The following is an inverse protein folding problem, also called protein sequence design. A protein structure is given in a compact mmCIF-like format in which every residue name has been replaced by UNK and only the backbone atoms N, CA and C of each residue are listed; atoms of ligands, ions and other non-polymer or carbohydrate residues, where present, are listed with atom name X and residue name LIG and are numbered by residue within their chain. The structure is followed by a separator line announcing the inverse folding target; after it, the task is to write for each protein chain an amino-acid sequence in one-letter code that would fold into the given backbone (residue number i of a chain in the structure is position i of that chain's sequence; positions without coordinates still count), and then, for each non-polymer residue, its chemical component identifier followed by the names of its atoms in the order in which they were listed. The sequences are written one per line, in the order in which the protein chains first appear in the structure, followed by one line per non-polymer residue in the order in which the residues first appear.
data_IF_311601968557
#
_entry.id   IF_311601968557
#
_cell.length_a   1.000
_cell.length_b   1.000
_cell.length_c   1.000
_cell.angle_alpha   90.00
_cell.angle_beta   90.00
_cell.angle_gamma   90.00
#
_symmetry.space_group_name_H-M   'P 1'
#
loop_
_entity.id
_entity.type
_entity.pdbx_description
1 polymer ?
#
# COMPACT_ATOMS: atom_id res chain seq x y z
N UNK A 1 -8.33 15.03 44.43
CA UNK A 1 -7.12 14.06 43.99
C UNK A 1 -7.19 13.59 42.58
N UNK A 2 -6.43 14.56 41.71
CA UNK A 2 -6.65 14.26 40.55
C UNK A 2 -5.25 13.96 39.90
N UNK A 3 -4.83 12.17 40.06
CA UNK A 3 -3.47 11.74 39.57
C UNK A 3 -3.35 11.93 38.11
N UNK A 4 -2.06 12.95 37.61
CA UNK A 4 -1.63 13.01 36.34
C UNK A 4 -0.51 12.49 36.72
N UNK A 5 -0.60 10.98 35.76
CA UNK A 5 0.85 10.26 35.60
C UNK A 5 1.72 10.41 34.60
N UNK A 6 2.73 11.12 34.57
CA UNK A 6 3.75 11.51 33.64
C UNK A 6 3.49 10.08 33.10
N UNK A 7 3.31 10.53 31.60
CA UNK A 7 3.94 9.07 30.33
C UNK A 7 5.13 9.68 29.80
N UNK A 8 5.99 8.70 30.02
CA UNK A 8 7.19 8.97 29.45
C UNK A 8 6.87 8.54 28.11
N UNK A 9 7.49 9.21 26.91
CA UNK A 9 7.18 8.69 25.56
C UNK A 9 8.94 8.75 25.12
N UNK A 10 8.84 7.67 25.05
CA UNK A 10 10.12 7.23 24.52
C UNK A 10 9.97 6.73 22.56
N UNK A 11 10.76 7.83 21.80
CA UNK A 11 10.78 7.38 20.47
C UNK A 11 11.67 5.98 20.28
N UNK A 12 10.84 5.00 19.91
CA UNK A 12 11.94 3.64 19.60
C UNK A 12 11.98 3.68 17.68
N UNK A 13 13.08 3.86 17.56
CA UNK A 13 13.15 3.54 15.64
C UNK A 13 12.82 1.64 15.91
N UNK A 14 12.39 1.32 14.79
CA UNK A 14 12.12 -0.21 14.30
C UNK A 14 12.99 -0.40 12.82
N UNK A 15 13.66 -1.11 12.94
CA UNK A 15 13.67 -1.68 11.33
C UNK A 15 12.80 -0.95 10.34
N UNK A 16 12.47 -0.82 9.07
CA UNK A 16 11.54 -0.14 8.59
C UNK A 16 10.41 -2.16 7.84
N UNK A 17 11.61 -3.40 7.63
CA UNK A 17 10.80 -4.28 7.86
C UNK A 17 9.80 -4.46 8.85
N UNK A 18 10.10 -4.46 9.94
CA UNK A 18 9.58 -4.65 11.18
C UNK A 18 8.04 -3.96 11.11
N UNK A 19 8.94 -2.41 10.37
CA UNK A 19 7.04 -1.39 10.67
C UNK A 19 6.06 -1.74 9.09
N UNK A 20 6.99 -2.69 7.88
CA UNK A 20 6.00 -3.41 7.17
C UNK A 20 5.12 -4.22 7.21
N UNK A 21 5.80 -5.57 8.26
CA UNK A 21 5.46 -6.63 8.65
C UNK A 21 3.77 -6.12 9.43
N UNK A 22 4.45 -5.01 10.60
CA UNK A 22 3.14 -4.19 11.42
C UNK A 22 2.02 -4.03 10.62
N UNK A 23 2.42 -3.15 9.57
CA UNK A 23 1.28 -1.93 8.23
C UNK A 23 0.64 -3.32 7.84
N UNK A 24 1.12 -4.24 7.18
CA UNK A 24 1.03 -5.18 6.28
C UNK A 24 -0.31 -6.03 7.54
N UNK A 25 -0.17 -6.80 8.44
CA UNK A 25 -0.99 -6.82 9.76
C UNK A 25 -1.97 -6.05 9.79
N UNK A 26 -1.90 -4.59 10.03
CA UNK A 26 -3.06 -3.68 10.56
C UNK A 26 -4.45 -3.60 8.88
N UNK A 27 -3.35 -3.66 8.40
CA UNK A 27 -4.98 -3.50 6.48
C UNK A 27 -5.13 -4.85 6.68
N UNK A 28 -4.95 -6.02 7.51
CA UNK A 28 -5.47 -7.44 6.42
C UNK A 28 -6.20 -7.65 7.71
N UNK A 29 -5.91 -7.27 9.66
CA UNK A 29 -7.32 -7.42 10.18
C UNK A 29 -7.97 -6.39 10.43
N UNK A 30 -7.64 -4.66 10.04
CA UNK A 30 -8.29 -3.55 9.80
C UNK A 30 -8.91 -3.26 9.10
N UNK A 31 -8.22 -3.07 8.27
CA UNK A 31 -8.57 -2.78 6.45
C UNK A 31 -9.72 -3.35 6.11
N UNK A 32 -10.03 -2.47 5.25
CA UNK A 32 -11.76 -2.23 4.64
C UNK A 32 -11.04 -3.01 3.15
N UNK A 33 -11.52 -4.29 2.71
CA UNK A 33 -11.17 -4.62 1.01
C UNK A 33 -11.89 -3.89 0.02
N UNK A 34 -11.39 -3.01 -0.71
CA UNK A 34 -12.29 -2.08 -1.89
C UNK A 34 -12.98 -3.24 -2.71
N UNK A 35 -14.51 -3.39 -3.23
CA UNK A 35 -15.30 -3.73 -4.35
C UNK A 35 -14.54 -3.05 -5.51
N UNK A 36 -13.99 -3.90 -6.77
CA UNK A 36 -12.97 -3.04 -7.49
C UNK A 36 -14.50 -3.04 -8.69
N UNK A 37 -14.78 -2.41 -10.03
CA UNK A 37 -15.95 -3.21 -10.54
C UNK A 37 -15.73 -4.02 -11.50
N UNK A 38 -14.50 -4.71 -11.70
CA UNK A 38 -14.46 -6.01 -12.37
C UNK A 38 -14.86 -6.71 -11.27
N UNK A 39 -15.05 -6.87 -10.03
CA UNK A 39 -15.72 -7.89 -8.95
C UNK A 39 -17.01 -7.75 -9.00
N UNK A 40 -17.76 -6.68 -10.25
CA UNK A 40 -19.59 -6.95 -10.52
C UNK A 40 -20.43 -7.17 -11.31
N UNK A 41 -18.97 -7.83 -12.39
CA UNK A 41 -19.66 -8.21 -13.35
C UNK A 41 -19.61 -10.00 -13.65
N UNK A 42 -18.81 -10.22 -13.11
CA UNK A 42 -17.82 -12.19 -13.04
C UNK A 42 -19.23 -12.39 -11.60
N UNK A 43 -19.88 -13.53 -12.19
CA UNK A 43 -20.59 -14.74 -11.04
C UNK A 43 -19.64 -15.11 -9.73
N UNK A 44 -20.50 -14.08 -8.68
CA UNK A 44 -20.04 -14.48 -7.30
C UNK A 44 -18.68 -14.99 -6.82
N UNK A 45 -18.28 -16.17 -7.65
CA UNK A 45 -17.48 -16.94 -7.39
C UNK A 45 -16.09 -16.62 -7.73
N UNK A 46 -15.91 -16.22 -8.96
CA UNK A 46 -14.28 -16.09 -9.32
C UNK A 46 -13.89 -14.48 -9.29
N UNK A 47 -12.91 -14.55 -7.91
CA UNK A 47 -11.77 -13.94 -7.35
C UNK A 47 -10.92 -13.77 -8.61
N UNK A 48 -10.07 -12.69 -9.58
CA UNK A 48 -9.08 -12.53 -10.08
C UNK A 48 -8.20 -12.57 -9.59
N UNK A 49 -7.86 -12.82 -7.74
CA UNK A 49 -7.21 -13.16 -6.78
C UNK A 49 -6.22 -11.99 -6.53
N UNK A 50 -7.00 -10.35 -6.92
CA UNK A 50 -6.52 -9.00 -6.45
C UNK A 50 -7.40 -9.01 -5.06
N UNK A 51 -6.95 -8.42 -4.10
CA UNK A 51 -7.54 -8.18 -2.94
C UNK A 51 -6.61 -6.55 -2.39
N UNK A 52 -7.46 -5.24 -2.80
CA UNK A 52 -7.20 -3.98 -2.19
C UNK A 52 -7.69 -3.77 -0.93
N UNK A 53 -7.01 -3.18 -0.03
CA UNK A 53 -7.43 -2.66 1.88
C UNK A 53 -7.03 -1.81 1.91
N UNK A 54 -7.88 -1.06 1.62
CA UNK A 54 -7.78 0.81 2.70
C UNK A 54 -7.90 0.74 4.46
N UNK A 55 -6.62 0.96 5.27
CA UNK A 55 -7.03 1.15 6.38
C UNK A 55 -7.09 2.56 6.59
N UNK A 56 -8.35 3.07 6.87
CA UNK A 56 -8.79 4.82 6.87
C UNK A 56 -9.45 4.46 8.43
N UNK A 57 -10.17 3.68 8.89
CA UNK A 57 -10.46 3.96 10.46
C UNK A 57 -9.88 4.24 11.35
N UNK A 58 -9.82 5.07 12.58
CA UNK A 58 -8.92 4.80 13.93
C UNK A 58 -7.88 5.92 13.51
N UNK A 59 -7.49 6.58 13.02
CA UNK A 59 -6.30 7.73 12.61
C UNK A 59 -7.03 8.80 11.50
N UNK A 60 -5.80 9.48 11.41
CA UNK A 60 -6.20 10.98 10.56
C UNK A 60 -5.06 10.36 9.69
N UNK A 61 -5.75 9.38 8.58
CA UNK A 61 -4.56 8.93 7.33
C UNK A 61 -5.68 7.90 6.30
N UNK A 62 -4.16 7.47 5.81
CA UNK A 62 -4.99 5.71 4.80
C UNK A 62 -3.70 5.72 4.34
N UNK A 63 -3.84 3.81 4.95
CA UNK A 63 -2.62 2.95 4.00
C UNK A 63 -3.29 2.26 3.53
N UNK A 64 -3.00 1.84 2.31
CA UNK A 64 -3.40 1.36 0.83
C UNK A 64 -1.87 -0.16 0.89
N UNK A 65 -2.77 -1.09 1.26
CA UNK A 65 -2.14 -2.76 0.84
C UNK A 65 -2.82 -3.32 -0.69
N UNK A 66 -2.18 -3.46 -1.07
CA UNK A 66 -2.57 -4.61 -2.46
C UNK A 66 -2.17 -6.58 -1.98
N UNK A 67 -2.74 -6.97 -2.02
CA UNK A 67 -2.51 -8.49 -2.36
C UNK A 67 -2.55 -9.38 -3.29
N UNK A 68 -1.26 -9.99 -4.04
CA UNK A 68 -1.72 -10.60 -5.26
C UNK A 68 -1.33 -12.18 -5.06
N UNK A 69 -3.07 -12.56 -4.98
CA UNK A 69 -3.08 -13.59 -5.07
C UNK A 69 -3.00 -14.60 -6.07
N UNK A 70 -2.89 -14.40 -7.45
CA UNK A 70 -3.06 -14.49 -8.42
C UNK A 70 -1.31 -15.70 -8.89
N UNK A 71 -1.91 -16.56 -8.96
CA UNK A 71 -0.68 -17.59 -9.05
C UNK A 71 0.49 -17.36 -10.02
N UNK A 72 0.22 -16.88 -11.28
CA UNK A 72 0.67 -16.50 -12.59
C UNK A 72 1.24 -15.28 -13.21
N UNK A 73 0.32 -14.28 -12.66
CA UNK A 73 0.41 -12.93 -13.23
C UNK A 73 0.67 -11.44 -12.19
N UNK A 74 1.60 -10.63 -12.67
CA UNK A 74 1.66 -9.26 -12.33
C UNK A 74 0.47 -8.59 -11.57
N UNK A 75 0.36 -7.73 -11.07
CA UNK A 75 -0.74 -6.74 -10.39
C UNK A 75 0.27 -5.53 -10.69
N UNK A 76 -0.01 -4.56 -12.13
CA UNK A 76 0.19 -3.77 -12.40
C UNK A 76 -1.18 -2.25 -11.79
N UNK A 77 0.03 -2.09 -11.18
CA UNK A 77 -1.14 -0.95 -10.08
C UNK A 77 -0.72 1.15 -10.68
N UNK A 78 -1.92 1.32 -10.53
CA UNK A 78 -1.73 2.81 -10.52
C UNK A 78 -2.86 3.18 -9.80
N UNK A 79 -2.04 4.23 -8.52
CA UNK A 79 -2.40 5.03 -7.68
C UNK A 79 -2.34 6.65 -7.82
N UNK A 80 -3.05 7.13 -7.58
CA UNK A 80 -3.24 8.91 -8.11
C UNK A 80 -3.76 9.35 -6.37
N UNK A 81 -3.02 10.89 -6.22
CA UNK A 81 -3.44 11.61 -5.20
C UNK A 81 -3.45 12.78 -5.77
N UNK A 82 -4.31 13.29 -6.55
CA UNK A 82 -4.23 14.58 -7.07
C UNK A 82 -5.08 15.86 -6.15
N UNK A 83 -6.21 15.79 -5.56
CA UNK A 83 -6.97 16.20 -4.57
C UNK A 83 -6.77 16.18 -3.26
N UNK A 84 -5.89 15.83 -2.97
CA UNK A 84 -5.89 15.89 -1.18
C UNK A 84 -5.14 16.88 -1.03
N UNK A 85 -5.38 17.55 0.50
CA UNK A 85 -4.97 18.45 1.17
C UNK A 85 -4.12 18.64 2.73
N UNK A 86 -3.05 18.82 3.15
CA UNK A 86 -2.76 18.87 4.41
C UNK A 86 -2.27 17.35 4.95
N UNK A 87 -2.33 16.87 3.55
CA UNK A 87 -1.23 15.38 3.85
C UNK A 87 -0.18 15.46 3.33
N UNK A 88 0.64 14.23 4.24
CA UNK A 88 1.90 13.42 3.65
C UNK A 88 2.08 12.20 3.21
N UNK A 89 2.42 12.55 2.22
CA UNK A 89 2.68 10.85 1.43
C UNK A 89 4.34 10.30 1.31
N UNK A 90 4.01 9.03 2.04
CA UNK A 90 5.42 8.34 1.91
C UNK A 90 5.86 8.23 1.32
N UNK A 91 6.07 7.80 -0.38
CA UNK A 91 6.12 7.44 -1.71
C UNK A 91 5.92 8.74 -2.37
N UNK A 92 7.11 9.86 -2.10
CA UNK A 92 6.79 11.34 -2.77
C UNK A 92 7.29 11.53 -4.25
N UNK A 93 6.20 11.58 -5.16
CA UNK A 93 6.23 12.30 -6.52
C UNK A 93 5.92 13.48 -6.67
N UNK A 94 6.59 14.02 -7.46
CA UNK A 94 6.04 15.56 -7.79
C UNK A 94 4.78 15.83 -8.33
N UNK A 95 3.89 14.82 -9.08
CA UNK A 95 2.71 14.91 -9.65
C UNK A 95 1.88 13.99 -8.53
N UNK A 96 2.14 13.41 -7.57
CA UNK A 96 1.37 12.62 -6.34
C UNK A 96 1.17 11.24 -7.32
N UNK A 97 1.61 10.70 -8.36
CA UNK A 97 0.98 9.20 -8.98
C UNK A 97 2.14 8.20 -8.45
N UNK A 98 1.61 7.14 -8.65
CA UNK A 98 2.36 5.94 -8.15
C UNK A 98 2.25 4.54 -8.70
N UNK A 99 3.07 3.95 -9.42
CA UNK A 99 3.07 2.44 -10.21
C UNK A 99 3.69 1.73 -10.07
N UNK A 100 3.01 0.81 -9.32
CA UNK A 100 4.08 -0.52 -8.46
C UNK A 100 3.45 -1.71 -9.52
N UNK A 101 4.86 -2.80 -9.05
CA UNK A 101 4.07 -4.27 -10.22
C UNK A 101 4.58 -4.85 -9.02
N UNK A 102 3.40 -5.10 -8.10
CA UNK A 102 3.11 -6.54 -7.52
C UNK A 102 3.23 -8.09 -8.16
N UNK A 103 4.16 -9.14 -7.63
CA UNK A 103 4.21 -10.73 -8.24
C UNK A 103 3.31 -11.26 -7.75
N UNK A 104 3.01 -12.32 -8.75
CA UNK A 104 1.90 -13.23 -8.23
C UNK A 104 2.51 -13.63 -6.64
N UNK A 105 1.84 -13.96 -5.57
CA UNK A 105 1.59 -14.69 -4.63
C UNK A 105 2.56 -13.45 -3.63
N UNK A 106 2.31 -12.14 -3.89
CA UNK A 106 2.89 -11.14 -3.24
C UNK A 106 1.80 -10.53 -2.28
N UNK A 107 2.76 -8.93 -1.86
CA UNK A 107 1.41 -8.23 -1.30
C UNK A 107 2.33 -6.90 -1.32
N UNK A 108 2.46 -5.57 -1.22
CA UNK A 108 2.82 -4.78 -1.37
C UNK A 108 1.51 -3.40 -0.26
N UNK A 109 2.38 -2.68 0.07
CA UNK A 109 1.80 -1.09 0.75
C UNK A 109 2.56 -0.56 -0.21
N UNK A 110 1.42 0.08 -1.11
CA UNK A 110 1.61 0.88 -2.30
C UNK A 110 1.95 2.38 -1.50
N UNK A 111 1.05 3.29 -0.60
CA UNK A 111 1.29 4.63 0.02
C UNK A 111 1.15 3.91 1.62
N UNK A 112 1.20 4.95 2.18
CA UNK A 112 0.79 5.46 3.64
C UNK A 112 0.92 6.95 3.37
N UNK A 113 -0.64 7.71 3.68
CA UNK A 113 -1.06 9.12 4.01
C UNK A 113 -1.29 9.56 5.19
N UNK A 114 -0.75 10.21 5.36
CA UNK A 114 -1.27 11.17 6.64
C UNK A 114 -1.42 12.53 6.80
N UNK A 115 -2.01 12.66 7.69
CA UNK A 115 -2.56 14.52 8.17
C UNK A 115 -1.04 15.24 8.38
N UNK A 116 -0.94 15.79 7.42
CA UNK A 116 0.38 17.23 7.72
C UNK A 116 0.79 18.01 8.77
N UNK A 117 -0.63 18.84 9.36
CA UNK A 117 -0.47 19.34 10.33
C UNK A 117 -2.07 19.60 10.96
N UNK A 118 -1.90 19.28 12.26
CA UNK A 118 -3.26 19.31 12.99
C UNK A 118 -4.10 20.27 12.77
N UNK A 119 -3.41 21.37 12.79
CA UNK A 119 -4.04 23.40 13.17
C UNK A 119 -5.27 23.28 11.69
N UNK A 120 -4.82 22.54 10.65
CA UNK A 120 -5.81 22.87 9.47
C UNK A 120 -7.00 21.82 9.01
N UNK A 121 -7.89 21.82 8.34
CA UNK A 121 -8.40 20.58 8.27
C UNK A 121 -7.78 19.53 6.87
N UNK A 122 -8.27 18.74 7.02
CA UNK A 122 -7.52 17.83 5.44
C UNK A 122 -8.40 16.96 5.13
N UNK A 123 -7.94 16.45 3.96
CA UNK A 123 -9.03 15.56 2.67
C UNK A 123 -7.91 14.97 2.33
N UNK A 124 -8.48 13.56 1.99
CA UNK A 124 -7.55 12.65 1.46
C UNK A 124 -8.29 11.89 0.11
N UNK A 125 -8.52 13.13 -1.09
CA UNK A 125 -8.61 12.41 -2.43
C UNK A 125 -7.87 11.77 -3.01
N UNK A 126 -8.24 10.50 -3.54
CA UNK A 126 -7.42 9.35 -4.41
C UNK A 126 -8.16 8.32 -5.52
N UNK A 127 -7.29 7.99 -5.82
CA UNK A 127 -8.08 7.36 -7.21
C UNK A 127 -6.80 5.81 -7.05
N UNK A 128 -6.96 4.82 -7.96
CA UNK A 128 -6.25 3.56 -8.39
C UNK A 128 -6.71 2.93 -9.14
N UNK A 129 -6.29 2.23 -10.26
CA UNK A 129 -6.34 1.15 -11.19
C UNK A 129 -5.61 0.05 -11.21
N UNK A 130 -6.24 -0.90 -11.88
CA UNK A 130 -4.95 -2.21 -11.83
C UNK A 130 -5.19 -3.25 -12.91
N UNK A 131 -4.33 -3.66 -13.87
CA UNK A 131 -4.38 -4.69 -14.81
C UNK A 131 -3.67 -5.72 -14.09
N UNK A 132 -4.10 -6.97 -14.43
CA UNK A 132 -3.29 -8.36 -14.54
C UNK A 132 -2.38 -8.31 -15.70
N UNK A 133 -1.16 -8.56 -15.69
CA UNK A 133 -0.14 -8.85 -16.47
C UNK A 133 0.92 -9.82 -16.39
N UNK A 134 1.37 -10.45 -17.60
CA UNK A 134 2.21 -11.77 -17.92
C UNK A 134 3.70 -10.39 -17.70
N UNK A 135 3.76 -9.65 -17.65
CA UNK A 135 4.43 -8.67 -17.56
C UNK A 135 4.91 -8.04 -16.46
N UNK A 136 6.76 -8.06 -16.06
CA UNK A 136 7.18 -7.93 -14.96
C UNK A 136 7.72 -6.26 -14.61
N UNK A 137 7.33 -5.37 -15.48
CA UNK A 137 8.09 -4.45 -16.28
C UNK A 137 6.73 -3.16 -16.20
N UNK A 138 7.05 -2.32 -15.92
CA UNK A 138 6.31 -0.78 -16.69
C UNK A 138 7.31 -0.07 -17.53
N UNK A 139 6.20 0.32 -18.77
CA UNK A 139 7.31 1.56 -19.18
C UNK A 139 6.43 2.93 -18.68
N UNK A 140 7.40 3.78 -18.02
CA UNK A 140 7.16 4.94 -17.57
C UNK A 140 7.86 5.76 -18.03
N UNK A 141 7.51 7.29 -18.30
CA UNK A 141 8.44 8.23 -19.25
C UNK A 141 9.05 7.84 -20.24
N UNK A 142 10.56 8.02 -20.48
CA UNK A 142 11.18 8.23 -21.57
C UNK A 142 11.46 6.13 -21.64
N UNK A 143 10.62 5.34 -21.54
CA UNK A 143 10.65 4.10 -21.86
C UNK A 143 11.46 3.08 -21.16
N UNK A 144 12.35 3.91 -19.80
CA UNK A 144 12.81 2.86 -19.21
C UNK A 144 12.16 1.77 -18.24
N UNK A 145 12.43 0.51 -18.58
CA UNK A 145 12.09 -0.44 -18.15
C UNK A 145 12.14 -0.66 -16.33
N UNK A 146 11.17 -0.39 -15.53
CA UNK A 146 11.44 -0.48 -13.79
C UNK A 146 10.11 -1.06 -13.65
N UNK A 147 9.86 -1.31 -11.99
CA UNK A 147 8.79 -1.69 -11.28
C UNK A 147 8.43 -0.72 -10.46
N UNK A 148 8.73 -0.19 -10.34
CA UNK A 148 8.22 0.77 -9.25
C UNK A 148 8.29 2.33 -9.99
N UNK A 149 7.42 3.34 -9.77
CA UNK A 149 7.75 4.43 -9.76
C UNK A 149 6.93 5.44 -8.88
N UNK A 150 7.36 6.69 -8.41
CA UNK A 150 8.61 6.71 -7.81
C UNK A 150 9.29 5.34 -8.02
N UNK A 151 10.92 5.52 -7.96
CA UNK A 151 11.76 4.24 -8.16
C UNK A 151 11.51 3.72 -6.20
N UNK A 152 11.82 2.67 -6.01
CA UNK A 152 12.30 2.14 -4.56
C UNK A 152 13.70 1.75 -4.59
N UNK A 153 14.17 2.01 -3.65
CA UNK A 153 15.36 0.88 -3.97
C UNK A 153 14.89 -0.64 -3.41
N UNK A 154 15.22 -1.63 -4.32
CA UNK A 154 15.28 -2.89 -4.17
C UNK A 154 16.46 -3.50 -3.65
N UNK A 155 17.48 -2.77 -3.37
CA UNK A 155 19.40 -3.39 -3.07
C UNK A 155 18.34 -4.51 -1.88
N UNK A 156 19.23 -5.41 -1.91
CA UNK A 156 18.88 -6.74 -0.57
C UNK A 156 18.97 -5.97 0.74
N UNK A 157 19.37 -5.02 0.67
CA UNK A 157 19.82 -3.93 1.95
C UNK A 157 19.14 -2.67 2.35
N UNK A 158 18.00 -2.76 1.50
CA UNK A 158 16.91 -2.12 1.45
C UNK A 158 15.82 -2.37 2.20
N UNK A 159 14.99 -1.92 3.89
CA UNK A 159 14.50 -2.38 4.01
C UNK A 159 13.22 -1.65 3.97
N UNK A 160 12.95 -1.20 2.91
CA UNK A 160 11.57 0.04 2.21
C UNK A 160 10.08 -0.97 2.84
N UNK A 161 9.56 0.16 3.40
CA UNK A 161 8.13 -0.74 4.32
C UNK A 161 6.92 -0.43 2.58
N UNK A 162 7.29 -0.09 1.24
CA UNK A 162 6.90 -0.34 -0.14
C UNK A 162 7.21 -1.71 -0.78
N UNK A 163 8.55 -2.18 -0.47
CA UNK A 163 8.78 -3.56 -1.14
C UNK A 163 7.85 -4.40 -1.12
N UNK A 164 7.79 -4.91 -2.16
CA UNK A 164 7.10 -6.60 -2.05
C UNK A 164 7.24 -7.78 -1.18
N UNK A 165 6.11 -7.76 -0.49
CA UNK A 165 6.81 -9.38 0.38
C UNK A 165 5.49 -10.43 0.32
N UNK A 166 6.20 -11.06 -0.13
CA UNK A 166 5.76 -13.19 -0.49
C UNK A 166 4.69 -13.57 0.80
N UNK A 167 3.56 -13.88 0.09
CA UNK A 167 2.17 -14.21 0.78
C UNK A 167 2.85 -15.52 1.46
N UNK A 168 3.30 -15.97 2.10
CA UNK A 168 3.48 -17.26 2.96
C UNK A 168 1.89 -18.37 2.86
N UNK A 169 1.79 -19.06 2.15
CA UNK A 169 1.25 -20.22 2.06
C UNK A 169 1.38 -20.55 3.64
N UNK A 170 0.49 -20.57 4.34
CA UNK A 170 -0.12 -21.32 5.85
C UNK A 170 -0.17 -22.73 5.25
N UNK A 171 1.13 -23.85 4.80
CA UNK A 171 1.07 -24.76 4.71
C UNK A 171 0.34 -25.69 6.16
N UNK A 172 -0.75 -25.70 6.02
CA UNK A 172 -1.38 -26.35 7.18
C UNK A 172 -0.89 -28.14 7.02
N UNK A 173 0.28 -28.18 7.82
CA UNK A 173 0.28 -29.78 7.32
C UNK A 173 -0.19 -30.03 8.46
#
# INVERSE_FOLDING_TARGET
LHSSHVIDIQRVKFPLRIEREFLIKLCIFHGEPVRTSKNLDNDDNQSDGVTIYELKKYWDGLILLVENRHPSKYVHFHFRCTLSQNTLISRKDSQRELFDIIPPNYRQIIVTISRKSPSSSYSIGHDFQYILSSQNFIKYGEGVKQKHWPKIDESQLSDDIHLPQCILSVKHN
#
